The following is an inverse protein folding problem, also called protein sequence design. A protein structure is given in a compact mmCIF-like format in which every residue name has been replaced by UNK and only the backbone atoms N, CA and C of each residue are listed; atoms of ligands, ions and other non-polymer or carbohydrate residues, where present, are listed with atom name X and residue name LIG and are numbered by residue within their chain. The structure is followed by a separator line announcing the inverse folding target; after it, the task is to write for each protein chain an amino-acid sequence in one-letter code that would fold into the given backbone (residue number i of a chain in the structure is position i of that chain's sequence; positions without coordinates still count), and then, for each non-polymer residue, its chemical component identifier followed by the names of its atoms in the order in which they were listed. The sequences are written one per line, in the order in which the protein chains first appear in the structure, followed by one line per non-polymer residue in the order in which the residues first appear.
data_IF_313577841369
#
_entry.id   IF_313577841369
#
_cell.length_a   1.000
_cell.length_b   1.000
_cell.length_c   1.000
_cell.angle_alpha   90.00
_cell.angle_beta   90.00
_cell.angle_gamma   90.00
#
_symmetry.space_group_name_H-M   'P 1'
#
loop_
_entity.id
_entity.type
_entity.pdbx_description
1 polymer ?
#
# COMPACT_ATOMS: atom_id res chain seq x y z
N UNK A 1 13.46 -3.04 18.48
CA UNK A 1 12.64 -2.30 17.30
C UNK A 1 12.06 -1.97 17.88
N UNK A 2 11.92 -0.41 17.87
CA UNK A 2 10.31 0.36 17.88
C UNK A 2 9.64 0.05 17.35
N UNK A 3 8.16 -0.67 17.69
CA UNK A 3 7.25 -1.20 17.28
C UNK A 3 6.36 -0.46 15.90
N UNK A 4 6.45 -0.82 14.65
CA UNK A 4 6.02 -0.58 13.28
C UNK A 4 6.53 1.05 13.12
N UNK A 5 7.75 1.57 13.49
CA UNK A 5 7.72 3.09 12.57
C UNK A 5 8.78 2.95 11.38
N UNK A 6 7.67 2.93 10.56
CA UNK A 6 8.63 2.81 9.13
C UNK A 6 8.48 4.25 8.34
N UNK A 7 9.58 4.73 7.56
CA UNK A 7 9.26 6.24 6.71
C UNK A 7 7.72 5.95 5.64
N UNK A 8 6.62 5.86 5.98
CA UNK A 8 5.47 6.21 5.08
C UNK A 8 4.83 7.71 4.73
N UNK A 9 5.24 8.18 4.20
CA UNK A 9 4.44 8.99 3.98
C UNK A 9 3.22 9.12 3.01
N UNK A 10 1.93 10.42 3.16
CA UNK A 10 1.11 10.45 2.14
C UNK A 10 1.46 11.40 1.72
N UNK A 11 0.57 11.58 0.44
CA UNK A 11 0.65 12.72 -0.59
C UNK A 11 -0.62 13.80 -0.21
N UNK A 12 -0.55 15.11 -0.55
CA UNK A 12 -1.57 15.96 -0.34
C UNK A 12 -2.97 15.42 -1.29
N UNK A 13 -2.80 14.90 -2.00
CA UNK A 13 -3.37 14.31 -3.54
C UNK A 13 -4.16 13.07 -2.68
N UNK A 14 -3.42 12.27 -1.98
CA UNK A 14 -3.62 10.96 -1.48
C UNK A 14 -4.74 11.24 -0.16
N UNK A 15 -4.30 12.39 0.27
CA UNK A 15 -5.32 12.22 1.45
C UNK A 15 -6.57 13.18 1.24
N UNK A 16 -6.91 13.70 0.30
CA UNK A 16 -8.10 14.70 0.15
C UNK A 16 -8.66 13.22 -1.28
N UNK A 17 -8.10 12.16 -1.61
CA UNK A 17 -8.45 11.37 -1.69
C UNK A 17 -9.58 10.38 -1.14
N UNK A 18 -9.04 10.81 0.01
CA UNK A 18 -9.82 9.53 1.20
C UNK A 18 -10.96 10.12 1.61
N UNK A 19 -12.57 9.25 2.25
CA UNK A 19 -13.43 9.97 2.39
C UNK A 19 -12.84 10.11 4.12
N UNK A 20 -13.94 11.00 4.39
CA UNK A 20 -13.84 10.60 5.84
C UNK A 20 -14.32 9.52 6.47
N UNK A 21 -13.59 8.93 7.82
CA UNK A 21 -13.42 7.86 8.38
C UNK A 21 -12.93 6.74 7.22
N UNK A 22 -12.12 7.09 6.02
CA UNK A 22 -11.04 5.93 5.54
C UNK A 22 -9.78 5.92 5.75
N UNK A 23 -8.95 4.91 5.92
CA UNK A 23 -7.62 4.90 6.20
C UNK A 23 -7.43 3.87 4.80
N UNK A 24 -5.60 4.22 4.47
CA UNK A 24 -5.06 3.39 3.23
C UNK A 24 -4.93 2.19 4.14
N UNK A 25 -4.80 1.13 2.89
CA UNK A 25 -3.98 -0.23 3.12
C UNK A 25 -3.11 -0.78 2.30
N UNK A 26 -1.77 -0.59 2.90
CA UNK A 26 -0.98 -1.16 2.23
C UNK A 26 -0.55 -2.73 2.58
N UNK A 27 -1.19 -3.62 1.33
CA UNK A 27 -1.20 -5.37 1.82
C UNK A 27 -0.03 -5.71 0.55
N UNK A 28 -0.20 -7.32 0.83
CA UNK A 28 0.98 -7.99 0.00
C UNK A 28 0.36 -9.00 0.60
N UNK A 29 0.45 -9.60 -1.19
CA UNK A 29 -0.64 -10.82 -1.58
C UNK A 29 0.43 -11.77 -1.87
N UNK A 30 0.57 -12.47 -0.59
CA UNK A 30 0.80 -13.96 0.02
C UNK A 30 0.21 -15.19 -0.95
N UNK A 31 -1.04 -14.74 -1.43
CA UNK A 31 -1.86 -16.02 -2.43
C UNK A 31 -2.76 -15.08 -3.07
N UNK A 32 -3.07 -15.49 -4.60
CA UNK A 32 -3.86 -14.89 -5.17
C UNK A 32 -4.62 -16.12 -5.99
N UNK A 33 -5.58 -15.62 -6.63
CA UNK A 33 -6.14 -16.84 -7.37
C UNK A 33 -5.64 -16.79 -8.37
N UNK A 34 -4.74 -15.77 -8.96
CA UNK A 34 -3.79 -16.37 -10.32
C UNK A 34 -2.45 -15.46 -9.70
N UNK A 35 -1.67 -16.81 -10.25
CA UNK A 35 -0.06 -16.60 -10.19
C UNK A 35 0.24 -14.98 -10.47
N UNK A 36 -0.30 -14.01 -11.37
CA UNK A 36 0.22 -13.11 -11.34
C UNK A 36 -0.26 -11.91 -10.69
N UNK A 37 -1.06 -12.38 -9.58
CA UNK A 37 -1.17 -11.62 -8.45
C UNK A 37 -0.85 -12.15 -7.08
N UNK A 38 -0.12 -13.04 -7.56
CA UNK A 38 1.12 -13.67 -5.83
C UNK A 38 2.57 -12.92 -5.90
N UNK A 39 2.44 -12.50 -5.24
CA UNK A 39 3.51 -11.59 -4.40
C UNK A 39 3.22 -9.92 -4.89
N UNK A 40 2.23 -9.49 -5.11
CA UNK A 40 2.27 -8.03 -5.68
C UNK A 40 1.86 -7.54 -4.81
N UNK A 41 2.16 -6.12 -4.20
CA UNK A 41 1.81 -5.38 -3.24
C UNK A 41 0.49 -4.65 -3.91
N UNK A 42 -0.26 -4.12 -2.97
CA UNK A 42 -1.62 -3.20 -3.30
C UNK A 42 -1.86 -2.00 -2.44
N UNK A 43 -2.35 -1.49 -2.89
CA UNK A 43 -2.71 0.18 -2.20
C UNK A 43 -3.83 -0.10 -2.13
N UNK A 44 -5.45 0.91 -1.17
CA UNK A 44 -6.78 0.96 -1.37
C UNK A 44 -6.75 1.41 -0.10
N UNK A 45 -8.23 1.72 -0.09
CA UNK A 45 -8.38 2.67 1.12
C UNK A 45 -9.59 1.30 1.58
N UNK A 46 -9.78 1.55 3.14
CA UNK A 46 -10.90 0.88 3.36
C UNK A 46 -11.50 1.82 4.39
N UNK A 47 -12.18 1.56 5.03
CA UNK A 47 -13.00 1.89 6.20
C UNK A 47 -11.68 1.63 7.60
N UNK A 48 -11.73 2.22 8.23
CA UNK A 48 -10.38 2.42 9.41
C UNK A 48 -11.02 1.60 10.05
N UNK A 49 -12.68 1.77 11.11
CA UNK A 49 -12.65 1.19 11.99
C UNK A 49 -12.93 -0.33 11.40
N UNK A 50 -12.82 -0.70 9.93
CA UNK A 50 -12.77 -2.19 9.95
C UNK A 50 -11.08 -2.40 9.50
N UNK A 51 -10.66 -1.67 9.31
CA UNK A 51 -8.83 -1.86 9.73
C UNK A 51 -8.06 -2.26 11.10
N UNK A 52 -9.01 -1.72 12.00
CA UNK A 52 -8.55 -1.99 13.19
C UNK A 52 -9.04 -3.16 13.70
N UNK A 53 -10.44 -4.17 13.19
CA UNK A 53 -10.88 -5.03 13.57
C UNK A 53 -10.17 -6.41 12.79
N UNK A 54 -9.45 -5.78 11.57
CA UNK A 54 -8.80 -7.18 10.93
C UNK A 54 -7.73 -7.53 11.16
N UNK A 55 -7.82 -8.81 11.47
CA UNK A 55 -6.23 -9.88 12.01
C UNK A 55 -4.96 -9.40 10.90
N UNK A 56 -4.11 -9.19 11.19
CA UNK A 56 -2.93 -9.29 10.08
C UNK A 56 -2.58 -7.66 9.87
N UNK A 57 -3.41 -7.01 10.06
CA UNK A 57 -3.22 -5.34 9.45
C UNK A 57 -3.02 -4.54 11.05
N UNK A 58 -1.98 -3.68 10.59
CA UNK A 58 -1.27 -2.62 11.80
C UNK A 58 -1.30 -1.47 11.42
N UNK A 59 -1.83 -0.54 12.04
CA UNK A 59 -1.41 0.62 12.13
C UNK A 59 -0.06 1.13 11.76
N UNK A 60 0.07 2.30 10.92
CA UNK A 60 1.41 2.59 10.99
C UNK A 60 1.75 3.95 12.05
N UNK A 61 2.78 4.68 12.51
CA UNK A 61 3.09 5.60 13.27
C UNK A 61 3.20 6.69 12.35
N UNK A 62 2.16 7.62 12.18
CA UNK A 62 2.10 8.73 11.76
C UNK A 62 0.81 9.34 12.58
N UNK A 63 0.80 11.13 11.23
CA UNK A 63 -0.60 11.46 11.84
C UNK A 63 -1.49 10.78 10.71
N UNK A 64 -1.74 10.42 9.57
CA UNK A 64 -2.42 10.31 8.55
C UNK A 64 -2.70 8.43 8.87
N UNK A 65 -4.07 8.13 8.62
CA UNK A 65 -4.69 6.52 9.16
C UNK A 65 -4.18 5.87 7.48
N UNK A 66 -2.92 5.43 8.14
CA UNK A 66 -2.30 4.39 7.21
C UNK A 66 -2.05 2.69 8.22
N UNK A 67 -2.42 1.68 7.39
CA UNK A 67 -2.24 0.31 7.94
C UNK A 67 -1.53 -0.30 6.67
N UNK A 68 -0.39 -1.14 7.26
CA UNK A 68 0.43 -2.46 6.39
C UNK A 68 -0.40 -3.83 7.15
N UNK A 69 -0.52 -4.29 6.24
CA UNK A 69 -0.18 -5.77 6.21
C UNK A 69 1.14 -6.31 7.05
N UNK A 70 1.57 -7.52 8.26
CA UNK A 70 3.25 -7.38 8.84
C UNK A 70 3.62 -8.12 7.56
N UNK A 71 3.12 -8.87 6.43
CA UNK A 71 3.31 -9.61 5.24
C UNK A 71 4.40 -8.59 4.07
N UNK A 72 4.05 -7.12 4.21
CA UNK A 72 4.68 -6.25 3.61
C UNK A 72 5.82 -5.27 4.54
N UNK A 73 6.22 -5.59 5.52
CA UNK A 73 7.48 -4.86 6.37
C UNK A 73 8.23 -5.01 5.70
N UNK A 74 8.93 -6.53 5.34
CA UNK A 74 10.55 -6.68 4.97
C UNK A 74 10.46 -5.00 3.87
N UNK A 75 9.53 -5.40 3.07
CA UNK A 75 9.58 -3.86 1.52
C UNK A 75 9.74 -2.68 2.00
N UNK A 76 9.10 -2.17 3.50
CA UNK A 76 9.36 -0.94 4.21
C UNK A 76 10.39 -0.71 4.98
N UNK A 77 10.95 -1.78 5.49
CA UNK A 77 12.61 -1.63 6.32
C UNK A 77 13.29 -0.66 5.70
N UNK A 78 13.80 0.03 5.81
CA UNK A 78 14.69 0.92 5.78
C UNK A 78 15.00 1.85 4.16
N UNK A 79 13.46 1.81 4.04
CA UNK A 79 13.09 3.17 2.72
C UNK A 79 12.20 3.82 3.30
N UNK A 80 12.26 5.09 2.40
CA UNK A 80 11.32 6.13 2.53
C UNK A 80 9.91 5.29 1.41
N UNK A 81 8.88 5.41 1.62
CA UNK A 81 7.67 5.15 0.77
C UNK A 81 6.65 6.38 0.79
N UNK A 82 6.40 6.96 -0.71
CA UNK A 82 5.07 6.96 -0.48
C UNK A 82 4.13 7.20 -1.18
N UNK A 83 3.04 7.12 -0.66
CA UNK A 83 1.77 6.57 -1.07
C UNK A 83 1.08 8.24 -1.93
N UNK A 84 0.30 7.90 -2.88
CA UNK A 84 -0.22 8.64 -3.94
C UNK A 84 -1.42 8.42 -4.35
N UNK A 85 -2.16 9.24 -4.84
CA UNK A 85 -3.39 9.27 -5.39
C UNK A 85 -3.87 9.71 -6.82
N UNK A 86 -4.12 8.92 -8.05
CA UNK A 86 -4.55 9.31 -9.14
C UNK A 86 -5.80 9.60 -9.54
N UNK A 87 -6.74 10.61 -10.20
CA UNK A 87 -7.84 10.88 -10.31
C UNK A 87 -8.01 10.43 -12.18
N UNK A 88 -8.68 9.33 -12.60
CA UNK A 88 -9.12 9.02 -13.89
C UNK A 88 -10.44 8.73 -14.22
N UNK A 89 -11.20 9.31 -14.74
CA UNK A 89 -12.39 9.75 -15.00
C UNK A 89 -13.97 9.22 -13.74
N UNK A 90 -13.14 10.41 -13.06
CA UNK A 90 -13.87 10.27 -11.49
C UNK A 90 -13.40 8.80 -10.87
N UNK A 91 -12.96 7.88 -11.28
CA UNK A 91 -12.25 7.01 -10.33
C UNK A 91 -11.02 7.27 -9.61
N UNK A 92 -10.96 6.94 -8.52
CA UNK A 92 -9.60 7.56 -7.20
C UNK A 92 -8.62 6.01 -7.52
N UNK A 93 -7.63 5.85 -7.80
CA UNK A 93 -6.67 4.82 -7.93
C UNK A 93 -5.36 5.56 -6.88
N UNK A 94 -5.17 4.73 -5.91
CA UNK A 94 -4.02 4.82 -4.91
C UNK A 94 -2.60 3.96 -5.78
N UNK A 95 -1.75 4.72 -5.85
CA UNK A 95 -0.36 4.30 -6.09
C UNK A 95 0.93 4.48 -4.88
N UNK A 96 1.81 3.65 -4.99
CA UNK A 96 3.19 3.60 -3.94
C UNK A 96 4.31 3.59 -4.82
N UNK A 97 5.28 4.52 -4.77
CA UNK A 97 6.68 4.29 -4.85
C UNK A 97 7.70 3.08 -4.91
N UNK A 98 6.68 1.84 -3.75
CA UNK A 98 7.15 0.78 -3.58
C UNK A 98 7.43 0.25 -5.45
N UNK A 99 8.87 -0.26 -5.35
CA UNK A 99 9.20 -0.89 -6.72
C UNK A 99 7.98 -2.63 -6.98
N UNK A 100 7.08 -2.41 -8.18
CA UNK A 100 6.72 -3.25 -8.44
C UNK A 100 7.39 -4.65 -8.93
N UNK A 101 8.41 -4.92 -8.64
CA UNK A 101 9.29 -6.15 -9.20
C UNK A 101 9.03 -6.88 -8.21
N UNK A 102 7.84 -7.53 -7.26
CA UNK A 102 7.73 -7.96 -5.74
C UNK A 102 6.90 -9.48 -6.25
N UNK A 103 6.61 -9.29 -7.62
CA UNK A 103 5.39 -10.68 -8.36
C UNK A 103 5.77 -11.39 -8.99
N UNK A 104 5.12 -11.96 -9.54
CA UNK A 104 5.79 -12.94 -10.41
C UNK A 104 6.05 -12.31 -11.76
N UNK A 105 5.00 -11.28 -11.93
CA UNK A 105 4.65 -10.24 -13.08
C UNK A 105 6.70 -10.24 -13.10
N UNK A 106 7.25 -9.01 -12.78
CA UNK A 106 8.84 -8.96 -11.92
C UNK A 106 9.68 -10.40 -12.74
N UNK A 107 9.31 -10.92 -12.31
CA UNK A 107 9.74 -12.42 -12.61
C UNK A 107 10.22 -12.99 -13.86
N UNK A 108 9.31 -12.63 -14.29
CA UNK A 108 8.86 -13.06 -16.01
C UNK A 108 8.97 -12.01 -16.60
N UNK A 109 9.95 -10.43 -16.31
CA UNK A 109 10.46 -9.34 -17.05
C UNK A 109 9.22 -8.69 -17.27
N UNK A 110 7.91 -8.64 -16.62
CA UNK A 110 7.33 -7.34 -16.53
C UNK A 110 6.89 -6.54 -15.40
N UNK A 111 7.93 -6.22 -15.38
CA UNK A 111 8.41 -4.89 -14.68
C UNK A 111 6.86 -3.72 -14.54
N UNK A 112 5.80 -3.30 -14.06
CA UNK A 112 5.38 -2.33 -14.02
C UNK A 112 6.10 -0.97 -14.94
N UNK A 113 5.35 -0.53 -15.52
CA UNK A 113 6.15 0.94 -16.02
C UNK A 113 6.84 1.88 -15.13
N UNK A 114 8.26 2.28 -15.12
CA UNK A 114 8.44 3.27 -14.91
C UNK A 114 7.76 4.89 -14.30
N UNK A 115 7.20 5.08 -13.49
CA UNK A 115 6.86 6.05 -13.22
C UNK A 115 7.89 7.37 -13.94
N UNK A 116 7.60 8.04 -15.27
CA UNK A 116 7.95 9.12 -15.43
C UNK A 116 7.79 10.25 -14.92
#
# INVERSE_FOLDING_TARGET
MREHEFDVSITPAAREALRPGEALVLDWHRLAVCCAGAGEASLYAMNEEGARKRKGLVRLKGEDPVYAARAIFPHLAGRRVVLDARKTFGFRRFVSDLPGDFGLRAVMGRLPEASR
#
